data_IF_629956903184
#
_entry.id   IF_629956903184
#
_cell.length_a   1.000
_cell.length_b   1.000
_cell.length_c   1.000
_cell.angle_alpha   90.00
_cell.angle_beta   90.00
_cell.angle_gamma   90.00
#
_symmetry.space_group_name_H-M   'P 1'
#
loop_
_entity.id
_entity.type
_entity.pdbx_description
1 polymer ?
#
# COMPACT_ATOMS: atom_id res chain seq x y z
N UNK A 1 10.94 14.54 -0.98
CA UNK A 1 10.96 15.69 -0.59
C UNK A 1 11.89 15.71 0.35
N UNK A 2 12.59 14.68 0.91
CA UNK A 2 13.54 14.90 1.63
C UNK A 2 15.14 13.63 1.13
N UNK A 3 15.16 13.27 0.19
CA UNK A 3 15.96 12.05 -0.51
C UNK A 3 16.19 11.11 -0.10
N UNK A 4 15.05 10.20 1.07
CA UNK A 4 15.30 9.42 1.86
C UNK A 4 14.39 8.24 0.79
N UNK A 5 15.38 6.87 0.90
CA UNK A 5 15.46 5.93 0.06
C UNK A 5 14.68 4.57 1.03
N UNK A 6 13.41 4.71 1.15
CA UNK A 6 12.50 3.47 1.64
C UNK A 6 11.81 2.30 0.92
N UNK A 7 11.57 1.33 1.47
CA UNK A 7 11.70 -0.04 0.67
C UNK A 7 10.45 -0.88 1.26
N UNK A 8 9.92 -1.40 0.27
CA UNK A 8 8.59 -2.28 0.87
C UNK A 8 8.75 -3.69 0.00
N UNK A 9 8.56 -4.84 0.66
CA UNK A 9 8.76 -6.11 0.30
C UNK A 9 7.28 -6.63 0.48
N UNK A 10 6.66 -7.76 -0.33
CA UNK A 10 5.36 -8.52 -0.27
C UNK A 10 5.41 -9.22 1.01
N UNK A 11 4.86 -9.22 2.33
CA UNK A 11 4.75 -9.96 3.27
C UNK A 11 3.13 -11.08 2.95
N UNK A 12 3.02 -11.11 3.82
CA UNK A 12 1.53 -11.98 4.77
C UNK A 12 0.54 -10.98 4.57
N UNK A 13 0.77 -10.20 4.75
CA UNK A 13 -0.43 -8.98 4.72
C UNK A 13 -0.79 -8.18 3.62
N UNK A 14 0.42 -7.79 3.30
CA UNK A 14 0.70 -6.73 2.28
C UNK A 14 1.09 -6.76 0.97
N UNK A 15 1.48 -6.28 -0.23
CA UNK A 15 2.02 -6.84 -1.36
C UNK A 15 3.11 -5.23 -0.87
N UNK A 16 4.01 -5.63 -2.05
CA UNK A 16 4.95 -4.75 -1.96
C UNK A 16 4.59 -3.21 -2.33
N UNK A 17 3.87 -3.35 -3.04
CA UNK A 17 3.00 -1.54 -3.69
C UNK A 17 2.85 -1.08 -1.97
N UNK A 18 1.53 -1.74 -1.23
CA UNK A 18 0.85 -1.38 -0.14
C UNK A 18 1.51 -1.31 0.89
N UNK A 19 3.01 -2.05 1.30
CA UNK A 19 4.28 -2.15 2.35
C UNK A 19 4.90 -0.95 1.85
N UNK A 20 5.24 -0.72 0.73
CA UNK A 20 5.98 0.58 0.12
C UNK A 20 5.32 1.91 0.64
N UNK A 21 4.06 1.71 0.10
CA UNK A 21 2.97 2.97 0.64
C UNK A 21 2.99 3.29 2.01
N UNK A 22 3.05 2.59 2.78
CA UNK A 22 2.59 2.34 4.33
C UNK A 22 4.21 2.77 4.94
N UNK A 23 5.43 2.16 4.37
CA UNK A 23 6.24 2.84 4.92
C UNK A 23 7.05 4.11 4.64
N UNK A 24 6.68 4.37 3.47
CA UNK A 24 6.89 5.97 2.93
C UNK A 24 6.16 7.23 3.32
N UNK A 25 4.73 6.95 3.91
CA UNK A 25 3.85 7.16 4.61
C UNK A 25 4.38 7.78 6.27
N UNK A 26 5.36 6.50 7.08
CA UNK A 26 5.58 6.70 8.22
C UNK A 26 6.25 7.27 8.39
N UNK A 27 7.27 7.05 7.16
CA UNK A 27 9.07 8.05 6.86
C UNK A 27 8.81 9.13 7.01
N UNK A 28 7.67 9.96 6.36
CA UNK A 28 7.27 11.16 6.06
C UNK A 28 6.91 11.91 7.32
N UNK A 29 5.81 10.96 7.63
CA UNK A 29 5.27 11.55 9.59
C UNK A 29 5.94 11.51 10.47
N UNK A 30 7.32 10.98 10.45
CA UNK A 30 8.28 10.83 11.27
C UNK A 30 7.73 9.41 12.13
N UNK A 31 6.46 8.80 11.79
CA UNK A 31 6.26 7.46 12.67
C UNK A 31 7.29 6.24 12.70
N UNK A 32 7.79 5.68 13.63
CA UNK A 32 8.58 4.47 13.66
C UNK A 32 7.94 3.58 12.42
N UNK A 33 8.68 2.84 11.96
CA UNK A 33 8.64 1.42 10.51
C UNK A 33 8.27 0.46 11.49
N UNK A 34 8.64 0.32 12.34
CA UNK A 34 7.73 -1.06 13.10
C UNK A 34 6.56 -0.74 13.92
N UNK A 35 6.48 0.46 14.08
CA UNK A 35 4.91 0.74 14.72
C UNK A 35 3.62 0.41 14.08
N UNK A 36 3.01 -0.50 14.14
CA UNK A 36 1.40 -1.00 13.52
C UNK A 36 0.34 0.11 13.60
N UNK A 37 0.28 0.70 12.96
CA UNK A 37 -0.59 1.87 12.51
C UNK A 37 -2.47 1.89 11.40
N UNK A 38 -2.80 0.59 11.24
CA UNK A 38 -3.81 0.05 11.48
C UNK A 38 -3.99 -1.34 11.77
N UNK A 39 -5.33 -0.95 12.73
CA UNK A 39 -5.81 -1.75 13.55
C UNK A 39 -6.47 -3.55 12.97
N UNK A 40 -6.40 -4.21 13.39
CA UNK A 40 -6.70 -5.33 12.89
C UNK A 40 -8.17 -5.61 12.55
N UNK A 41 -8.95 -5.03 13.49
CA UNK A 41 -10.36 -4.94 13.02
C UNK A 41 -10.70 -4.04 12.25
N UNK A 42 -9.83 -3.19 10.97
CA UNK A 42 -9.98 -2.97 10.51
C UNK A 42 -9.29 -3.72 9.17
N UNK A 43 -8.16 -4.33 8.98
CA UNK A 43 -8.34 -5.14 8.31
C UNK A 43 -9.01 -6.30 8.05
N UNK A 44 -9.20 -7.35 9.03
CA UNK A 44 -9.45 -8.45 8.96
C UNK A 44 -11.33 -8.79 8.28
N UNK A 45 -12.06 -7.87 8.30
CA UNK A 45 -13.55 -7.65 7.10
C UNK A 45 -12.93 -7.43 5.98
N UNK A 46 -11.90 -6.94 5.45
CA UNK A 46 -11.31 -6.87 3.88
C UNK A 46 -10.72 -8.28 3.70
N UNK A 47 -9.94 -8.83 4.89
CA UNK A 47 -9.61 -10.01 3.91
C UNK A 47 -10.52 -10.67 4.34
N UNK A 48 -11.34 -11.08 4.94
CA UNK A 48 -12.41 -12.25 4.79
C UNK A 48 -13.40 -11.58 3.05
N UNK A 49 -13.81 -10.67 3.44
CA UNK A 49 -14.47 -10.33 1.87
C UNK A 49 -13.52 -10.78 0.75
N UNK A 50 -12.24 -10.41 0.49
CA UNK A 50 -12.12 -11.06 -0.16
C UNK A 50 -12.06 -12.55 -0.58
N UNK A 51 -11.52 -13.28 0.14
CA UNK A 51 -11.45 -14.98 0.53
C UNK A 51 -12.58 -15.69 0.89
N UNK A 52 -13.55 -14.71 1.18
CA UNK A 52 -14.88 -15.94 1.56
C UNK A 52 -16.11 -15.16 0.80
N UNK A 53 -15.72 -14.46 0.17
CA UNK A 53 -17.04 -13.57 -0.63
C UNK A 53 -16.76 -13.57 -1.86
N UNK A 54 -15.26 -12.66 -2.39
CA UNK A 54 -14.95 -12.43 -3.75
C UNK A 54 -14.10 -13.48 -4.06
N UNK A 55 -13.97 -14.81 -3.75
CA UNK A 55 -13.42 -16.10 -3.97
C UNK A 55 -12.08 -15.80 -4.64
N UNK A 56 -11.44 -14.94 -4.05
CA UNK A 56 -9.51 -14.32 -4.50
C UNK A 56 -9.21 -15.54 -3.38
N UNK A 57 -8.27 -16.26 -4.10
CA UNK A 57 -6.75 -16.56 -3.16
C UNK A 57 -6.17 -15.94 -2.94
N UNK A 58 -5.83 -14.47 -3.06
CA UNK A 58 -4.94 -13.64 -2.61
C UNK A 58 -5.32 -12.84 -1.53
N UNK A 59 -5.35 -13.01 0.07
CA UNK A 59 -6.04 -12.35 0.76
C UNK A 59 -5.26 -10.79 1.09
N UNK A 60 -3.74 -10.87 0.40
CA UNK A 60 -2.93 -9.74 0.49
C UNK A 60 -3.83 -8.69 0.28
N UNK A 61 -3.94 -7.00 0.83
CA UNK A 61 -4.25 -5.84 1.01
C UNK A 61 -3.94 -5.11 -0.14
N UNK A 62 -4.34 -4.78 -1.46
CA UNK A 62 -4.28 -3.89 -2.05
C UNK A 62 -4.04 -2.14 -1.56
N UNK A 63 -3.05 -1.44 -2.04
CA UNK A 63 -2.49 -0.16 -2.18
C UNK A 63 -3.65 0.74 -1.52
N UNK A 64 -4.99 0.49 -2.11
CA UNK A 64 -5.91 1.39 -2.13
C UNK A 64 -7.11 0.39 -0.48
N UNK A 65 -7.27 -0.81 -0.70
CA UNK A 65 -7.32 -1.45 0.48
C UNK A 65 -6.67 -1.27 1.72
N UNK A 66 -5.87 -0.70 1.88
CA UNK A 66 -4.59 -0.69 2.70
C UNK A 66 -4.79 1.48 3.34
N UNK A 67 -5.40 1.98 2.59
CA UNK A 67 -5.82 3.49 2.80
C UNK A 67 -6.56 3.25 2.93
N UNK A 68 -7.77 2.54 2.66
CA UNK A 68 -9.12 2.47 3.58
C UNK A 68 -9.35 1.66 4.58
N UNK A 69 -8.44 0.64 5.33
CA UNK A 69 -8.38 0.21 6.39
C UNK A 69 -7.11 1.09 7.18
N UNK A 70 -6.73 2.08 6.82
CA UNK A 70 -5.66 2.95 7.64
C UNK A 70 -7.02 4.26 7.90
N UNK A 71 -7.41 4.79 6.81
CA UNK A 71 -8.53 5.67 7.14
C UNK A 71 -9.81 5.37 7.94
N UNK A 72 -10.11 3.99 8.23
CA UNK A 72 -11.09 3.17 9.28
C UNK A 72 -10.16 3.63 10.24
N UNK A 73 -9.05 3.28 10.80
CA UNK A 73 -8.01 3.08 12.03
C UNK A 73 -8.15 4.73 12.51
N UNK A 74 -7.48 5.19 11.52
CA UNK A 74 -7.35 7.18 12.10
C UNK A 74 -8.58 7.98 12.57
N UNK A 75 -9.86 6.83 12.33
CA UNK A 75 -11.21 7.87 13.39
C UNK A 75 -10.87 7.54 14.81
N UNK A 76 -10.18 6.70 15.20
CA UNK A 76 -9.83 6.40 16.90
C UNK A 76 -8.50 6.58 17.77
N UNK A 77 -7.33 6.40 15.93
CA UNK A 77 -6.15 6.39 16.42
C UNK A 77 -5.33 8.01 15.58
N UNK A 78 -4.96 8.90 16.70
CA UNK A 78 -4.07 10.06 16.20
C UNK A 78 -2.73 9.47 15.58
N UNK A 79 -2.16 8.21 15.75
CA UNK A 79 -1.15 8.17 14.62
C UNK A 79 -1.45 7.77 13.22
N UNK A 80 -2.20 6.48 13.24
CA UNK A 80 -3.05 6.86 12.33
C UNK A 80 -3.85 8.26 11.48
N UNK A 81 -4.37 8.97 11.67
CA UNK A 81 -4.83 9.88 11.63
C UNK A 81 -3.51 10.82 11.24
N UNK A 82 -2.39 11.19 11.75
CA UNK A 82 -0.94 11.85 11.35
C UNK A 82 -0.44 10.70 9.94
N UNK A 83 -0.23 9.84 9.92
CA UNK A 83 0.02 8.80 9.04
C UNK A 83 -0.44 9.03 7.77
N UNK A 84 -2.00 9.30 7.52
CA UNK A 84 -3.21 9.03 6.47
C UNK A 84 -2.76 10.98 6.02
N UNK A 85 -2.63 11.68 6.85
CA UNK A 85 -2.17 13.16 6.49
C UNK A 85 -1.21 13.57 5.44
N UNK A 86 -0.41 12.41 5.73
CA UNK A 86 0.98 12.70 4.87
C UNK A 86 0.65 12.35 3.76
N UNK A 87 0.33 11.89 3.26
CA UNK A 87 -0.10 11.53 1.53
C UNK A 87 0.16 12.76 0.88
N UNK A 88 -0.82 14.09 1.37
CA UNK A 88 0.43 14.93 -0.34
C UNK A 88 1.66 15.28 0.20
N UNK A 89 2.58 14.25 0.53
CA UNK A 89 3.74 14.89 0.94
C UNK A 89 4.48 13.84 0.01
N UNK A 90 3.67 12.64 -0.61
CA UNK A 90 4.32 11.46 -1.54
C UNK A 90 4.19 11.64 -2.96
N UNK A 91 3.04 13.28 -2.99
CA UNK A 91 3.27 14.24 -4.32
C UNK A 91 4.57 14.32 -5.09
N UNK A 92 4.68 14.04 -6.33
CA UNK A 92 6.38 14.14 -7.35
C UNK A 92 7.17 13.34 -6.57
N UNK A 93 6.59 12.17 -5.65
CA UNK A 93 8.04 11.46 -5.47
C UNK A 93 7.76 10.00 -6.54
N UNK A 94 9.05 9.93 -7.08
CA UNK A 94 9.15 8.01 -7.59
C UNK A 94 9.20 7.44 -6.81
N UNK A 95 8.39 6.06 -7.64
CA UNK A 95 8.25 4.52 -7.00
C UNK A 95 8.63 3.81 -8.05
N UNK A 96 9.67 3.18 -7.52
CA UNK A 96 10.36 1.40 -8.66
C UNK A 96 9.51 0.63 -7.94
N UNK A 97 9.51 -0.43 -9.24
CA UNK A 97 8.56 -1.66 -8.71
C UNK A 97 10.05 -2.94 -9.53
N UNK A 98 10.30 -3.86 -8.97
CA UNK A 98 11.20 -5.10 -9.62
C UNK A 98 10.13 -6.03 -10.41
N UNK A 99 8.97 -5.57 -10.71
CA UNK A 99 7.28 -6.12 -11.29
C UNK A 99 6.66 -4.97 -11.85
N UNK A 100 6.24 -5.61 -12.93
CA UNK A 100 4.52 -4.85 -13.47
C UNK A 100 3.71 -4.63 -12.28
N UNK A 101 3.05 -3.94 -11.64
CA UNK A 101 2.21 -4.19 -10.68
C UNK A 101 1.14 -3.79 -11.05
N UNK A 102 -0.10 -4.55 -9.98
CA UNK A 102 -1.16 -4.68 -10.56
C UNK A 102 -1.87 -3.24 -11.07
N UNK A 103 -3.01 -3.21 -11.93
CA UNK A 103 -3.83 -2.40 -12.53
C UNK A 103 -4.10 -1.05 -11.53
N UNK A 104 -4.42 -1.74 -10.90
CA UNK A 104 -5.10 -0.98 -9.45
C UNK A 104 -4.04 -0.46 -8.51
N UNK A 105 -3.29 -0.79 -8.14
CA UNK A 105 -2.08 0.24 -7.22
C UNK A 105 -1.42 1.06 -8.40
N UNK A 106 -1.15 0.58 -10.13
CA UNK A 106 -1.00 1.85 -10.56
C UNK A 106 -1.67 2.95 -10.82
N UNK A 107 -3.18 2.81 -10.72
CA UNK A 107 -4.15 3.80 -11.12
C UNK A 107 -4.36 4.60 -9.63
N UNK A 108 -3.72 4.19 -8.39
CA UNK A 108 -3.90 4.99 -7.15
C UNK A 108 -2.85 5.33 -7.31
N UNK A 109 -1.50 4.88 -7.56
CA UNK A 109 0.12 5.90 -7.04
C UNK A 109 -0.01 7.14 -8.07
N UNK A 110 -0.68 7.02 -9.50
CA UNK A 110 -1.00 7.94 -10.35
C UNK A 110 -2.21 9.25 -9.88
N UNK A 111 -2.87 8.67 -9.06
CA UNK A 111 -4.04 9.65 -8.05
C UNK A 111 -3.17 10.68 -7.52
N UNK A 112 -2.45 9.98 -6.45
CA UNK A 112 -1.21 10.30 -5.31
C UNK A 112 -0.41 11.41 -6.16
N UNK A 113 -0.07 11.40 -7.22
CA UNK A 113 0.50 11.76 -8.26
C UNK A 113 2.60 11.70 -7.90
N UNK A 114 2.22 9.93 -7.56
CA UNK A 114 3.33 9.45 -7.50
C UNK A 114 3.88 8.55 -8.66
N UNK A 115 5.45 8.98 -9.25
CA UNK A 115 5.77 8.59 -10.62
C UNK A 115 5.95 7.11 -10.71
N UNK A 116 5.48 6.38 -11.76
CA UNK A 116 5.76 5.19 -11.30
C UNK A 116 6.66 4.71 -11.96
N UNK A 117 7.74 3.62 -12.10
CA UNK A 117 8.25 2.96 -13.04
C UNK A 117 8.63 1.58 -12.47
N UNK A 118 8.60 0.40 -13.36
CA UNK A 118 8.96 -0.67 -12.90
C UNK A 118 9.91 -1.38 -14.28
N UNK A 119 10.51 -2.76 -13.50
CA UNK A 119 11.21 -4.01 -15.07
C UNK A 119 9.67 -4.75 -15.44
N UNK A 120 10.26 -4.59 -16.67
CA UNK A 120 9.17 -5.16 -17.67
C UNK A 120 8.99 -6.47 -17.52
N UNK A 121 8.28 -7.10 -16.18
CA UNK A 121 7.93 -8.70 -15.64
C UNK A 121 7.05 -8.49 -15.26
N UNK A 122 6.67 -9.72 -15.27
CA UNK A 122 5.51 -9.86 -14.37
C UNK A 122 5.65 -10.75 -13.10
N UNK A 123 4.54 -10.48 -12.03
CA UNK A 123 4.66 -11.13 -10.83
C UNK A 123 5.25 -12.50 -11.30
N UNK A 124 3.80 -13.01 -12.13
CA UNK A 124 3.21 -14.20 -12.23
C UNK A 124 3.60 -14.80 -13.68
N UNK A 125 3.98 -15.87 -13.93
CA UNK A 125 4.22 -16.61 -15.46
C UNK A 125 3.21 -16.88 -15.92
N UNK A 126 1.90 -16.56 -16.09
CA UNK A 126 0.64 -16.89 -17.21
C UNK A 126 0.66 -15.80 -17.55
N UNK A 127 0.49 -16.75 -19.24
CA UNK A 127 -0.32 -15.75 -19.99
C UNK A 127 -1.08 -14.72 -20.37
N UNK A 128 -1.58 -15.02 -19.22
CA UNK A 128 -2.89 -14.23 -19.35
C UNK A 128 -3.05 -13.35 -18.02
N UNK A 129 -3.11 -12.15 -18.46
CA UNK A 129 -3.06 -10.80 -17.07
C UNK A 129 -4.22 -10.34 -17.58
N UNK A 130 -5.44 -9.99 -16.30
CA UNK A 130 -6.81 -9.36 -16.66
C UNK A 130 -7.01 -9.11 -14.70
#
# INVERSE_FOLDING_TARGET
>A
PDGRVVTGRTGTLLGAASALLMNALKAVTGVDDDLLVIDDKAIEPICRLKTEHLNSVNRRLHSDETLIALSITSSTDETAARVIAGLERLRGCDAFFSVIISAADEALYRKLGINVSCEPKYERVSLYHK
#
